data_IF_398946657398
#
_entry.id   IF_398946657398
#
_cell.length_a   1.000
_cell.length_b   1.000
_cell.length_c   1.000
_cell.angle_alpha   90.00
_cell.angle_beta   90.00
_cell.angle_gamma   90.00
#
_symmetry.space_group_name_H-M   'P 1'
#
loop_
_entity.id
_entity.type
_entity.pdbx_description
1 polymer ?
#
# COMPACT_ATOMS: atom_id res chain seq x y z
N UNK A 1 5.33 7.35 -0.40
CA UNK A 1 4.70 6.52 0.06
C UNK A 1 4.88 5.45 1.77
N UNK A 2 5.74 5.19 1.96
CA UNK A 2 6.61 4.88 2.85
C UNK A 2 6.57 6.10 3.90
N UNK A 3 7.01 6.99 3.04
CA UNK A 3 7.45 8.42 4.69
C UNK A 3 5.99 8.91 4.18
N UNK A 4 4.97 8.68 3.40
CA UNK A 4 3.40 9.27 3.67
C UNK A 4 2.48 8.71 4.90
N UNK A 5 2.86 7.19 5.05
CA UNK A 5 2.70 6.62 6.11
C UNK A 5 3.16 6.41 7.17
N UNK A 6 4.43 7.36 7.49
CA UNK A 6 5.02 7.24 8.33
C UNK A 6 6.25 6.33 8.98
N UNK A 7 6.36 5.55 7.96
CA UNK A 7 7.28 4.50 8.08
C UNK A 7 8.61 4.95 7.09
N UNK A 8 9.87 4.34 7.67
CA UNK A 8 11.10 4.75 7.36
C UNK A 8 11.37 4.37 5.84
N UNK A 9 11.96 5.02 5.06
CA UNK A 9 12.19 4.71 3.63
C UNK A 9 13.20 3.98 3.37
N UNK A 10 13.47 3.30 4.32
CA UNK A 10 14.19 1.72 4.12
C UNK A 10 13.45 0.03 4.34
N UNK A 11 12.64 0.82 4.86
CA UNK A 11 11.52 -0.67 4.95
C UNK A 11 11.47 -1.43 4.06
N UNK A 12 11.53 -1.04 2.46
CA UNK A 12 11.45 -2.07 1.48
C UNK A 12 12.49 -3.00 1.31
N UNK A 13 14.16 -2.46 2.08
CA UNK A 13 15.60 -3.11 2.30
C UNK A 13 15.10 -4.10 2.80
N UNK A 14 14.73 -3.96 3.96
CA UNK A 14 14.17 -5.62 5.18
C UNK A 14 13.04 -6.04 5.17
N UNK A 15 12.04 -5.19 4.72
CA UNK A 15 10.14 -5.79 4.95
C UNK A 15 10.56 -6.63 2.98
N UNK A 16 10.54 -8.06 3.03
CA UNK A 16 10.27 -8.31 1.79
C UNK A 16 8.93 -8.27 1.65
N UNK A 17 8.83 -8.05 0.26
CA UNK A 17 7.50 -7.76 -0.84
C UNK A 17 6.81 -6.58 0.43
N UNK A 18 7.54 -5.42 0.77
CA UNK A 18 7.04 -4.50 1.88
C UNK A 18 5.85 -3.76 0.77
N UNK A 19 5.61 -3.66 -0.65
CA UNK A 19 4.40 -2.59 -0.58
C UNK A 19 3.55 -3.56 -0.69
N UNK A 20 3.40 -4.66 -0.58
CA UNK A 20 2.60 -5.43 -0.41
C UNK A 20 2.06 -5.69 1.42
N UNK A 21 3.02 -5.43 2.12
CA UNK A 21 2.38 -5.44 3.66
C UNK A 21 2.12 -4.09 3.92
N UNK A 22 2.70 -2.92 2.85
CA UNK A 22 2.39 -1.39 3.25
C UNK A 22 0.67 -1.32 2.28
N UNK A 23 0.24 -2.11 1.17
CA UNK A 23 -1.13 -2.12 0.68
C UNK A 23 -2.02 -2.91 1.71
N UNK A 24 -1.69 -4.04 2.63
CA UNK A 24 -2.71 -4.80 3.51
C UNK A 24 -2.79 -3.83 4.72
N UNK A 25 -1.75 -3.09 5.12
CA UNK A 25 -1.90 -2.01 6.08
C UNK A 25 -2.99 -0.87 5.77
N UNK A 26 -2.71 -0.41 4.91
CA UNK A 26 -3.55 0.92 4.16
C UNK A 26 -5.00 0.48 3.84
N UNK A 27 -5.42 -0.76 3.45
CA UNK A 27 -7.12 -1.25 3.97
C UNK A 27 -7.02 -1.75 4.95
N UNK A 28 -6.52 -2.03 5.54
CA UNK A 28 -6.80 -1.92 7.01
C UNK A 28 -7.19 -0.69 7.62
N UNK A 29 -6.52 0.32 7.62
CA UNK A 29 -6.61 1.76 8.22
C UNK A 29 -7.84 2.33 7.63
N UNK A 30 -7.90 1.90 6.53
CA UNK A 30 -9.01 2.41 5.29
C UNK A 30 -10.35 1.96 5.43
N UNK A 31 -10.31 0.68 5.98
CA UNK A 31 -11.34 -0.59 6.19
C UNK A 31 -11.71 -0.69 4.39
N UNK A 32 -11.29 -0.70 3.79
CA UNK A 32 -11.17 -1.15 2.46
C UNK A 32 -11.45 -2.49 2.29
N UNK A 33 -12.91 -3.20 2.01
CA UNK A 33 -12.63 -4.60 1.43
C UNK A 33 -11.78 -4.99 0.36
N UNK A 34 -11.16 -5.88 0.90
CA UNK A 34 -10.07 -6.47 -0.06
C UNK A 34 -9.62 -7.90 0.16
N UNK A 35 -9.04 -8.81 -0.17
CA UNK A 35 -8.22 -10.28 -0.13
C UNK A 35 -6.94 -9.94 -0.48
N UNK A 36 -6.46 -10.48 0.80
CA UNK A 36 -4.68 -10.68 1.21
C UNK A 36 -4.17 -11.40 -0.01
N UNK A 37 -5.08 -12.59 -0.32
CA UNK A 37 -4.76 -13.40 -1.13
C UNK A 37 -4.65 -12.61 -3.09
N UNK A 38 -5.74 -11.80 -2.83
CA UNK A 38 -5.80 -10.55 -4.18
C UNK A 38 -4.69 -10.05 -4.34
N UNK A 39 -4.56 -9.21 -3.37
CA UNK A 39 -2.99 -8.58 -3.38
C UNK A 39 -1.79 -8.99 -3.72
N UNK A 40 -1.83 -10.67 -3.33
CA UNK A 40 -0.76 -11.14 -3.31
C UNK A 40 -0.23 -11.60 -4.87
N UNK A 41 -1.53 -12.00 -5.41
CA UNK A 41 -1.56 -12.38 -6.65
C UNK A 41 -1.23 -10.99 -7.50
N UNK A 42 -1.87 -10.03 -7.73
CA UNK A 42 -1.61 -8.68 -8.06
C UNK A 42 0.01 -8.30 -7.91
N UNK A 43 0.64 -8.21 -7.04
CA UNK A 43 2.04 -8.20 -6.66
C UNK A 43 2.92 -8.96 -7.53
N UNK A 44 2.74 -10.36 -7.45
CA UNK A 44 3.24 -11.42 -8.19
C UNK A 44 3.43 -10.96 -9.82
N UNK A 45 1.64 -10.79 -9.99
CA UNK A 45 1.55 -10.77 -11.73
C UNK A 45 2.55 -9.46 -12.20
N UNK A 46 2.64 -8.14 -11.41
CA UNK A 46 3.29 -7.19 -11.32
C UNK A 46 3.49 -6.39 -10.35
N UNK A 47 4.16 -6.37 -9.18
CA UNK A 47 4.81 -5.56 -8.62
C UNK A 47 4.29 -3.68 -8.66
N UNK A 48 5.48 -3.90 -9.96
CA UNK A 48 5.11 -2.28 -10.48
C UNK A 48 3.95 -1.56 -10.80
N UNK A 49 2.92 -2.05 -11.07
CA UNK A 49 1.59 -2.53 -11.58
C UNK A 49 0.53 -1.98 -10.06
N UNK A 50 1.13 -3.24 -9.23
CA UNK A 50 0.76 -3.23 -7.57
C UNK A 50 0.82 -1.57 -7.51
N UNK A 51 2.02 -1.58 -7.10
CA UNK A 51 2.38 -0.19 -6.32
C UNK A 51 1.88 1.35 -7.39
N UNK A 52 1.79 0.94 -8.46
CA UNK A 52 1.14 2.59 -9.09
C UNK A 52 -0.35 2.52 -8.17
N UNK A 53 -1.22 1.11 -8.86
CA UNK A 53 -2.30 1.11 -8.04
C UNK A 53 -2.48 1.52 -6.40
N UNK A 54 -1.65 0.77 -5.89
CA UNK A 54 -1.62 1.55 -3.93
C UNK A 54 -0.95 2.91 -4.15
N UNK A 55 -0.65 3.69 -5.24
CA UNK A 55 0.00 4.84 -5.50
C UNK A 55 -1.61 6.08 -5.61
N UNK A 56 -1.98 5.83 -6.37
CA UNK A 56 -3.54 6.09 -6.69
C UNK A 56 -4.35 5.94 -5.72
N UNK A 57 -4.64 5.23 -4.98
CA UNK A 57 -5.36 4.88 -3.77
C UNK A 57 -5.29 5.85 -2.82
N UNK A 58 -4.00 5.99 -2.39
CA UNK A 58 -3.17 6.68 -1.34
C UNK A 58 -3.62 8.23 -1.61
N UNK A 59 -3.24 8.33 -3.02
CA UNK A 59 -3.55 9.70 -3.12
C UNK A 59 -4.74 10.15 -3.18
N UNK A 60 -5.92 9.41 -3.52
CA UNK A 60 -7.08 9.33 -3.57
C UNK A 60 -7.81 9.28 -1.74
N UNK A 61 -7.51 8.58 -0.85
CA UNK A 61 -7.39 8.57 0.15
C UNK A 61 -6.99 9.85 0.82
N UNK A 62 -5.99 10.43 0.39
CA UNK A 62 -5.44 11.58 0.80
C UNK A 62 -6.27 13.27 0.49
N UNK A 63 -6.79 12.94 -0.80
CA UNK A 63 -7.23 13.98 -1.41
C UNK A 63 -8.93 14.16 -0.44
N UNK A 64 -9.40 12.74 0.07
CA UNK A 64 -10.66 13.20 0.72
C UNK A 64 -10.95 13.17 2.32
N UNK A 65 -9.57 12.35 3.03
CA UNK A 65 -9.32 12.46 4.42
C UNK A 65 -8.22 13.81 4.52
N UNK A 66 -7.54 14.10 4.08
CA UNK A 66 -6.69 14.58 4.61
C UNK A 66 -5.34 14.22 4.99
N UNK A 67 -5.56 12.93 5.16
CA UNK A 67 -4.66 11.95 6.73
C UNK A 67 -4.18 10.26 6.09
N UNK A 68 -3.71 9.38 6.16
CA UNK A 68 -3.63 7.77 5.97
C UNK A 68 -3.16 7.41 7.02
N UNK A 69 -3.47 8.31 8.36
CA UNK A 69 -3.63 7.61 9.49
C UNK A 69 -4.68 7.57 10.24
#
# INVERSE_FOLDING_TARGET
MYRDYGECCCAPLIVPASEFVLGTQHRARQRIKGGIASDCCQWIWCSSCYVCRLRRDMNYTLSQLGTLI
#
